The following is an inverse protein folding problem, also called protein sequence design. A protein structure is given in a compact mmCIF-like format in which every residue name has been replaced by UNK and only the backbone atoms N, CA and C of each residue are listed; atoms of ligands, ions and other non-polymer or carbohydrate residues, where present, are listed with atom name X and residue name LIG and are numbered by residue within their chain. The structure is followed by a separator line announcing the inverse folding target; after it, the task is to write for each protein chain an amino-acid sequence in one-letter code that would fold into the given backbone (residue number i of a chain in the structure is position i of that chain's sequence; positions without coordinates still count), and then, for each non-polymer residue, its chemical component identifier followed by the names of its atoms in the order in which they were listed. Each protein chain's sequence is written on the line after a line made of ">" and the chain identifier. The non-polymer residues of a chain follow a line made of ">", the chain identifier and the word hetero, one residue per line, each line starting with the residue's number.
data_IF_549322383219
#
_entry.id   IF_549322383219
#
_cell.length_a   1.000
_cell.length_b   1.000
_cell.length_c   1.000
_cell.angle_alpha   90.00
_cell.angle_beta   90.00
_cell.angle_gamma   90.00
#
_symmetry.space_group_name_H-M   'P 1'
#
loop_
_entity.id
_entity.type
_entity.pdbx_description
1 polymer ?
#
# COMPACT_ATOMS: atom_id res chain seq x y z
N UNK A 1 15.25 1.23 17.23
CA UNK A 1 14.31 1.35 17.67
C UNK A 1 13.49 2.41 18.30
N UNK A 2 14.36 3.24 19.59
CA UNK A 2 13.90 4.81 19.81
C UNK A 2 13.57 5.49 18.64
N UNK A 3 14.53 5.53 17.48
CA UNK A 3 14.41 6.72 16.71
C UNK A 3 13.15 6.55 16.05
N UNK A 4 12.94 5.24 15.19
CA UNK A 4 11.67 4.65 14.79
C UNK A 4 11.01 5.40 14.99
N UNK A 5 10.33 5.16 16.12
CA UNK A 5 9.28 5.34 17.23
C UNK A 5 8.79 6.67 17.33
N UNK A 6 10.06 7.77 17.63
CA UNK A 6 9.91 8.89 17.01
C UNK A 6 9.93 9.51 16.00
N UNK A 7 9.94 8.91 14.75
CA UNK A 7 9.61 9.23 13.63
C UNK A 7 7.97 8.90 13.42
N UNK A 8 7.39 7.76 13.56
CA UNK A 8 5.69 7.57 13.31
C UNK A 8 5.18 8.17 14.35
N UNK A 9 5.91 8.35 15.35
CA UNK A 9 4.90 9.52 16.60
C UNK A 9 4.75 11.18 15.64
N UNK A 10 5.72 11.44 14.78
CA UNK A 10 5.85 12.71 14.47
C UNK A 10 5.19 12.60 12.86
N UNK A 11 4.89 11.66 11.76
CA UNK A 11 4.50 11.25 10.63
C UNK A 11 2.46 11.30 10.86
N UNK A 12 2.14 10.58 12.53
CA UNK A 12 0.93 10.72 13.03
C UNK A 12 0.26 11.80 13.16
N UNK A 13 1.61 12.92 14.30
CA UNK A 13 1.10 14.43 14.29
C UNK A 13 1.15 15.16 12.78
N UNK A 14 1.52 14.93 11.83
CA UNK A 14 1.46 15.50 10.65
C UNK A 14 0.36 15.26 9.91
N UNK A 15 0.06 13.81 10.32
CA UNK A 15 -1.28 13.42 9.77
C UNK A 15 -2.67 13.81 10.35
N UNK A 16 -2.26 14.60 11.13
CA UNK A 16 -3.54 14.86 12.70
C UNK A 16 -4.18 13.59 13.24
N UNK A 17 -3.08 12.15 13.44
CA UNK A 17 -3.79 10.95 13.81
C UNK A 17 -3.45 11.19 15.71
N UNK A 18 -4.43 11.19 16.23
CA UNK A 18 -4.02 11.38 17.88
C UNK A 18 -4.35 10.50 18.38
N UNK A 19 -5.12 9.42 18.17
CA UNK A 19 -6.10 8.55 18.79
C UNK A 19 -5.71 7.35 18.14
N UNK A 20 -3.98 6.70 18.47
CA UNK A 20 -3.48 5.54 18.60
C UNK A 20 -3.11 4.35 19.25
N UNK A 21 -2.72 3.61 18.82
CA UNK A 21 -2.23 2.45 20.31
C UNK A 21 -1.25 1.60 19.52
N UNK A 22 0.26 1.53 20.01
CA UNK A 22 1.48 0.91 19.86
C UNK A 22 1.06 -1.00 20.01
N UNK A 23 1.10 -1.21 18.85
CA UNK A 23 0.88 -2.94 18.90
C UNK A 23 2.69 -2.95 19.08
N UNK A 24 3.09 -4.02 19.79
CA UNK A 24 4.63 -3.94 20.03
C UNK A 24 4.35 -5.53 19.86
N UNK A 25 5.02 -6.18 19.18
CA UNK A 25 5.19 -7.46 18.99
C UNK A 25 7.07 -7.46 18.85
N UNK A 26 7.48 -8.81 19.77
CA UNK A 26 8.96 -9.17 19.85
C UNK A 26 9.99 -10.09 18.33
N UNK A 27 11.07 -9.70 18.05
CA UNK A 27 11.41 -10.39 16.80
C UNK A 27 11.54 -11.46 16.74
N UNK A 28 10.29 -12.23 15.39
CA UNK A 28 9.95 -13.66 15.36
C UNK A 28 11.15 -14.38 15.52
N UNK A 29 11.38 -15.74 15.68
CA UNK A 29 12.76 -16.63 15.86
C UNK A 29 13.07 -16.82 14.63
N UNK A 30 11.90 -17.54 13.59
CA UNK A 30 12.35 -17.91 12.43
C UNK A 30 12.94 -16.24 11.12
N UNK A 31 12.73 -15.13 11.90
CA UNK A 31 12.87 -14.16 10.39
C UNK A 31 12.38 -12.62 10.24
N UNK A 32 12.60 -12.24 9.91
CA UNK A 32 11.67 -10.60 9.55
C UNK A 32 10.49 -11.12 8.39
N UNK A 33 10.82 -12.07 7.84
CA UNK A 33 9.27 -11.72 6.84
C UNK A 33 8.23 -12.95 7.41
N UNK A 34 8.66 -13.49 8.45
CA UNK A 34 7.67 -14.66 9.01
C UNK A 34 6.98 -13.40 10.50
N UNK A 35 8.18 -12.67 10.48
CA UNK A 35 7.69 -12.04 11.96
C UNK A 35 6.68 -10.86 11.65
N UNK A 36 6.60 -10.13 10.25
CA UNK A 36 6.17 -9.45 9.56
C UNK A 36 4.84 -9.67 9.52
N UNK A 37 4.30 -11.19 8.93
CA UNK A 37 3.28 -11.81 8.77
C UNK A 37 2.54 -12.06 9.79
N UNK A 38 3.08 -12.39 11.13
CA UNK A 38 2.75 -12.44 12.28
C UNK A 38 2.41 -11.56 12.80
N UNK A 39 2.86 -10.47 12.89
CA UNK A 39 2.63 -8.98 13.68
C UNK A 39 1.41 -8.72 12.94
N UNK A 40 1.26 -9.23 11.84
CA UNK A 40 -0.07 -8.35 11.12
C UNK A 40 -1.13 -9.39 11.96
N UNK A 41 -1.12 -10.31 11.35
CA UNK A 41 -1.97 -11.72 11.87
C UNK A 41 -2.50 -11.63 13.80
N UNK A 42 -1.78 -11.22 14.49
CA UNK A 42 -1.95 -10.70 15.74
C UNK A 42 -2.87 -9.36 15.77
N UNK A 43 -2.52 -8.69 14.91
CA UNK A 43 -3.10 -6.91 15.32
C UNK A 43 -4.63 -7.45 14.87
N UNK A 44 -5.21 -8.26 13.58
CA UNK A 44 -6.48 -8.48 13.30
C UNK A 44 -7.32 -9.06 14.24
N UNK A 45 -6.31 -10.42 15.03
CA UNK A 45 -6.82 -11.35 16.24
C UNK A 45 -7.38 -9.95 17.10
N UNK A 46 -6.53 -9.70 17.80
CA UNK A 46 -6.65 -8.52 18.87
C UNK A 46 -7.81 -7.78 18.67
N UNK A 47 -7.68 -7.12 17.24
CA UNK A 47 -9.14 -5.95 16.65
C UNK A 47 -10.21 -6.63 17.08
N UNK A 48 -10.31 -8.26 16.65
CA UNK A 48 -11.59 -8.71 16.40
C UNK A 48 -11.93 -9.18 18.10
N UNK A 49 -10.90 -9.49 19.07
CA UNK A 49 -10.94 -9.47 20.10
C UNK A 49 -12.09 -8.55 21.02
N UNK A 50 -11.44 -7.43 20.48
CA UNK A 50 -12.05 -6.16 21.27
C UNK A 50 -13.44 -5.38 20.19
N UNK A 51 -13.78 -6.65 19.55
CA UNK A 51 -14.94 -6.61 18.66
C UNK A 51 -15.14 -4.96 17.92
N UNK A 52 -13.72 -4.35 17.31
CA UNK A 52 -13.58 -3.59 16.60
C UNK A 52 -13.85 -3.86 15.12
N UNK A 53 -15.36 -3.11 14.55
CA UNK A 53 -15.48 -3.13 13.21
C UNK A 53 -14.71 -2.72 11.75
N UNK A 54 -13.32 -2.24 12.47
CA UNK A 54 -12.42 -1.60 11.53
C UNK A 54 -11.41 -0.94 11.86
N UNK A 55 -10.19 -1.75 11.25
CA UNK A 55 -8.71 -0.78 12.20
C UNK A 55 -8.26 -0.11 10.80
N UNK A 56 -7.40 0.92 11.15
CA UNK A 56 -6.25 1.62 10.56
C UNK A 56 -5.12 0.89 11.22
N UNK A 57 -3.99 0.22 9.99
CA UNK A 57 -2.89 -0.04 10.54
C UNK A 57 -1.63 0.92 9.83
N UNK A 58 -0.69 1.31 10.99
CA UNK A 58 0.81 1.52 10.34
C UNK A 58 2.13 0.93 10.89
N UNK A 59 2.68 0.56 9.42
CA UNK A 59 4.06 0.03 10.42
C UNK A 59 4.59 0.88 10.34
N UNK A 60 5.71 1.17 11.32
CA UNK A 60 6.93 2.13 11.98
C UNK A 60 7.74 2.74 11.17
N UNK A 61 7.58 2.33 9.82
CA UNK A 61 8.74 3.13 8.55
C UNK A 61 7.53 4.29 8.17
N UNK A 62 6.10 4.71 7.99
CA UNK A 62 5.19 4.98 7.55
C UNK A 62 5.73 6.00 7.10
N UNK A 63 6.03 6.58 5.78
CA UNK A 63 5.79 8.34 6.16
C UNK A 63 4.76 8.65 4.85
N UNK A 64 4.70 9.93 5.73
CA UNK A 64 3.49 10.86 4.59
C UNK A 64 4.13 11.56 3.76
N UNK A 65 3.38 11.58 2.78
CA UNK A 65 3.63 11.91 1.13
C UNK A 65 3.48 13.03 0.87
N UNK A 66 3.70 13.70 0.03
CA UNK A 66 3.17 15.16 -0.32
C UNK A 66 1.64 15.37 -1.07
N UNK A 67 1.05 14.46 -1.57
CA UNK A 67 -0.16 14.31 -1.71
C UNK A 67 -1.48 14.11 -0.52
N UNK A 68 -0.46 14.00 0.69
CA UNK A 68 -1.71 13.96 1.93
C UNK A 68 -2.35 14.61 1.70
N UNK A 69 -3.39 15.43 2.23
CA UNK A 69 -4.17 16.49 2.31
C UNK A 69 -5.82 15.77 2.70
N UNK A 70 -6.11 16.47 3.96
CA UNK A 70 -7.43 16.11 4.91
C UNK A 70 -8.56 15.93 4.09
N UNK A 71 -8.65 16.35 3.05
CA UNK A 71 -9.91 16.41 1.78
C UNK A 71 -10.00 15.22 1.48
N UNK A 72 -8.56 14.30 0.94
CA UNK A 72 -8.86 13.49 0.37
C UNK A 72 -8.73 12.58 1.30
N UNK A 73 -7.99 12.48 2.62
CA UNK A 73 -8.48 11.61 3.52
C UNK A 73 -10.16 11.31 4.08
N UNK A 74 -10.93 12.28 3.78
CA UNK A 74 -12.29 12.66 4.04
C UNK A 74 -12.64 12.21 3.06
N UNK A 75 -13.01 12.04 1.54
CA UNK A 75 -13.03 11.45 0.73
C UNK A 75 -12.86 9.91 0.79
N UNK A 76 -11.84 9.01 1.00
CA UNK A 76 -11.70 7.89 1.48
C UNK A 76 -12.73 7.27 3.01
N UNK A 77 -12.98 8.42 3.62
CA UNK A 77 -14.04 8.01 4.90
C UNK A 77 -15.15 7.77 4.64
N UNK A 78 -15.34 8.90 3.78
CA UNK A 78 -17.05 8.58 3.08
C UNK A 78 -16.94 7.58 1.95
N UNK A 79 -16.19 7.06 1.18
CA UNK A 79 -15.81 6.14 0.65
C UNK A 79 -16.09 4.91 1.06
N UNK A 80 -15.53 4.69 2.49
CA UNK A 80 -15.53 3.67 3.21
C UNK A 80 -17.14 3.46 4.22
N UNK A 81 -17.71 4.46 4.11
CA UNK A 81 -19.01 4.32 4.68
C UNK A 81 -19.86 3.98 3.83
N UNK A 82 -20.45 3.98 2.57
CA UNK A 82 -21.19 4.25 1.91
C UNK A 82 -21.20 2.86 0.86
N UNK A 83 -19.74 2.48 0.79
CA UNK A 83 -19.29 1.22 -0.16
C UNK A 83 -19.23 0.22 0.68
N UNK A 84 -19.40 -0.78 0.09
CA UNK A 84 -18.73 -2.71 0.47
C UNK A 84 -17.29 -2.41 0.51
N UNK A 85 -16.80 -2.60 1.57
CA UNK A 85 -15.15 -3.02 1.06
C UNK A 85 -14.93 -4.05 2.32
N UNK A 86 -13.38 -4.61 1.82
CA UNK A 86 -12.79 -5.44 2.63
C UNK A 86 -11.15 -4.61 3.13
N UNK A 87 -10.73 -4.32 2.42
CA UNK A 87 -9.49 -3.74 2.25
C UNK A 87 -9.25 -2.37 1.47
N UNK A 88 -9.05 -1.24 2.40
CA UNK A 88 -8.32 0.14 1.71
C UNK A 88 -6.80 0.41 2.00
N UNK A 89 -6.46 0.37 0.85
CA UNK A 89 -4.65 0.53 0.86
C UNK A 89 -4.74 2.61 0.81
N UNK A 90 -4.04 2.63 1.17
CA UNK A 90 -3.49 4.38 1.99
C UNK A 90 -1.85 4.36 1.08
N UNK A 91 -1.77 3.13 0.75
CA UNK A 91 -0.25 3.36 -0.39
C UNK A 91 -0.50 2.63 -1.27
N UNK A 92 -0.25 3.20 -3.05
CA UNK A 92 -0.50 2.19 -4.10
C UNK A 92 0.93 2.46 -4.71
N UNK A 93 1.44 1.05 -4.17
CA UNK A 93 2.86 0.93 -4.60
C UNK A 93 2.57 -0.48 -5.73
N UNK A 94 3.65 -0.60 -7.02
CA UNK A 94 3.60 -1.54 -7.86
C UNK A 94 4.95 -2.12 -7.94
N UNK A 95 4.88 -3.51 -8.50
CA UNK A 95 6.36 -3.82 -9.06
C UNK A 95 5.88 -4.31 -10.36
N UNK A 96 7.43 -4.43 -10.94
CA UNK A 96 7.58 -4.47 -11.69
C UNK A 96 7.92 -6.03 -12.30
N UNK A 97 7.62 -7.41 -11.55
CA UNK A 97 8.38 -8.19 -11.52
C UNK A 97 6.58 -8.65 -12.34
N UNK A 98 6.80 -9.82 -13.18
CA UNK A 98 5.95 -10.31 -14.10
C UNK A 98 5.47 -11.36 -13.28
N UNK A 99 5.36 -12.29 -11.99
CA UNK A 99 4.93 -13.02 -11.46
C UNK A 99 3.85 -13.05 -10.63
N UNK A 100 3.80 -11.28 -10.29
CA UNK A 100 2.51 -10.65 -9.62
C UNK A 100 1.64 -10.09 -10.02
N UNK A 101 0.47 -10.35 -10.46
CA UNK A 101 -0.79 -9.66 -10.91
C UNK A 101 -0.94 -8.19 -10.78
N UNK A 102 -0.19 -7.87 -10.14
CA UNK A 102 -0.27 -6.51 -9.46
C UNK A 102 1.19 -6.17 -9.97
N UNK A 103 0.99 -4.75 -10.98
CA UNK A 103 2.09 -4.64 -11.90
C UNK A 103 1.78 -2.88 -11.91
N UNK A 104 2.67 -2.10 -12.78
CA UNK A 104 2.14 -0.88 -13.06
C UNK A 104 0.92 -0.59 -13.91
N UNK A 105 0.42 -1.90 -14.77
CA UNK A 105 -0.05 -1.45 -16.02
C UNK A 105 -1.71 -2.36 -15.10
N UNK A 106 -1.94 -2.97 -14.33
CA UNK A 106 -3.02 -3.11 -13.63
C UNK A 106 -3.27 -1.86 -12.84
N UNK A 107 -2.32 -1.03 -12.29
CA UNK A 107 -2.70 0.47 -11.62
C UNK A 107 -2.94 1.48 -13.07
N UNK A 108 -2.44 1.50 -13.87
CA UNK A 108 -2.58 2.14 -14.58
C UNK A 108 -4.33 1.94 -15.50
N UNK A 109 -4.54 0.63 -15.32
CA UNK A 109 -6.23 0.19 -16.01
C UNK A 109 -6.85 -0.38 -14.60
N UNK A 110 -6.40 0.23 -13.12
CA UNK A 110 -7.58 -0.28 -12.82
C UNK A 110 -9.20 0.98 -12.49
N UNK A 111 -10.03 0.45 -12.35
CA UNK A 111 -11.28 1.27 -12.72
C UNK A 111 -11.39 2.46 -11.21
N UNK A 112 -11.30 3.57 -11.58
CA UNK A 112 -11.48 4.63 -11.31
C UNK A 112 -12.73 4.58 -10.64
N UNK A 113 -12.52 4.82 -8.96
CA UNK A 113 -14.00 4.87 -8.09
C UNK A 113 -14.25 6.02 -8.13
N UNK A 114 -13.44 7.56 -7.76
CA UNK A 114 -13.63 8.55 -7.59
C UNK A 114 -12.20 9.38 -8.15
N UNK A 115 -12.12 10.87 -8.16
CA UNK A 115 -10.56 11.65 -8.10
C UNK A 115 -9.47 10.49 -7.59
N UNK A 116 -9.70 10.57 -6.43
CA UNK A 116 -8.75 9.93 -5.84
C UNK A 116 -8.40 8.19 -5.02
N UNK A 117 -9.62 7.86 -5.59
CA UNK A 117 -10.07 6.23 -5.24
C UNK A 117 -10.14 5.56 -6.79
N UNK A 118 -9.01 4.33 -6.51
CA UNK A 118 -9.50 3.10 -7.51
C UNK A 118 -9.28 1.98 -6.73
N UNK A 119 -9.96 0.98 -7.80
CA UNK A 119 -10.29 -0.48 -7.47
C UNK A 119 -9.32 -1.23 -7.58
N UNK A 120 -8.59 -1.20 -6.71
CA UNK A 120 -7.03 -1.71 -7.07
C UNK A 120 -6.30 -1.91 -5.68
N UNK A 121 -5.51 -3.46 -5.47
CA UNK A 121 -4.99 -3.38 -4.22
C UNK A 121 -3.29 -2.93 -4.60
N UNK A 122 -2.73 -2.64 -3.48
CA UNK A 122 -0.98 -2.28 -4.25
C UNK A 122 -0.27 -3.17 -3.17
N UNK A 123 0.76 -3.35 -3.24
CA UNK A 123 1.77 -3.77 -2.89
C UNK A 123 2.08 -2.60 -1.48
N UNK A 124 2.81 -3.32 -0.71
CA UNK A 124 2.98 -2.53 0.75
C UNK A 124 1.87 -2.31 2.13
N UNK A 125 2.03 -2.73 3.55
CA UNK A 125 1.32 -2.75 4.48
C UNK A 125 1.02 -1.55 5.08
N UNK A 126 2.60 -0.85 4.72
CA UNK A 126 2.46 0.37 5.38
C UNK A 126 1.40 1.32 6.09
N UNK A 127 0.46 1.86 5.23
CA UNK A 127 -0.74 2.26 5.85
C UNK A 127 -2.03 1.54 4.92
N UNK A 128 -2.66 0.81 5.87
CA UNK A 128 -4.48 0.60 5.05
C UNK A 128 -5.49 0.31 6.29
N UNK A 129 -6.39 0.69 5.62
CA UNK A 129 -7.51 0.11 6.34
C UNK A 129 -8.32 -1.34 6.48
N UNK A 130 -8.20 -2.21 7.28
CA UNK A 130 -8.86 -3.92 7.03
C UNK A 130 -10.48 -3.45 8.05
N UNK A 131 -11.41 -3.87 7.28
CA UNK A 131 -12.89 -4.18 7.94
C UNK A 131 -12.80 -5.49 8.87
N UNK A 132 -13.80 -6.08 9.22
CA UNK A 132 -14.17 -7.20 10.45
C UNK A 132 -14.26 -7.81 9.52
N UNK A 133 -15.02 -8.33 8.34
CA UNK A 133 -14.83 -8.71 7.19
C UNK A 133 -13.48 -9.39 6.37
N UNK A 134 -13.31 -8.27 6.12
CA UNK A 134 -11.43 -8.36 6.04
C UNK A 134 -10.91 -9.52 6.94
N UNK A 135 -10.51 -9.11 7.76
CA UNK A 135 -10.00 -9.79 9.13
C UNK A 135 -10.20 -11.42 9.29
N UNK A 136 -11.82 -11.44 8.96
CA UNK A 136 -11.88 -12.88 9.29
C UNK A 136 -11.69 -13.56 8.16
N UNK A 137 -11.90 -13.02 6.68
CA UNK A 137 -11.81 -13.85 5.78
C UNK A 137 -10.49 -13.95 5.78
N UNK A 138 -9.48 -13.22 6.26
CA UNK A 138 -7.74 -13.24 5.68
C UNK A 138 -7.43 -14.65 7.11
N UNK A 139 -8.07 -14.73 8.39
CA UNK A 139 -7.81 -15.39 9.25
C UNK A 139 -7.80 -16.75 8.96
N UNK A 140 -9.01 -16.83 8.64
CA UNK A 140 -9.35 -18.18 7.98
C UNK A 140 -8.39 -19.19 6.82
N UNK A 141 -7.53 -18.37 6.54
CA UNK A 141 -6.46 -18.82 5.66
C UNK A 141 -4.55 -18.74 6.56
N UNK A 142 -4.78 -17.72 6.88
CA UNK A 142 -3.71 -16.52 7.22
C UNK A 142 -2.73 -18.07 8.24
N UNK A 143 -4.04 -18.48 9.31
CA UNK A 143 -3.50 -19.54 9.95
C UNK A 143 -2.06 -20.42 9.56
N UNK A 144 -2.74 -20.99 8.34
CA UNK A 144 -2.09 -22.14 7.73
C UNK A 144 -0.73 -21.46 7.16
N UNK A 145 -1.18 -20.32 6.63
CA UNK A 145 0.36 -19.84 6.17
C UNK A 145 1.42 -19.84 6.99
N UNK A 146 0.95 -19.38 8.52
CA UNK A 146 1.94 -19.18 9.39
C UNK A 146 2.31 -20.72 9.75
N UNK A 147 1.97 -21.72 9.56
CA UNK A 147 2.64 -23.39 9.28
C UNK A 147 3.92 -23.22 8.52
N UNK A 148 3.61 -22.53 7.81
CA UNK A 148 4.84 -22.75 6.82
C UNK A 148 6.08 -22.18 7.07
N UNK A 149 6.95 -22.90 6.41
CA UNK A 149 8.87 -22.00 7.26
C UNK A 149 9.27 -20.85 6.40
N UNK A 150 9.66 -20.09 6.60
CA UNK A 150 10.45 -18.58 6.66
C UNK A 150 10.39 -18.28 5.19
N UNK A 151 11.40 -19.47 4.37
CA UNK A 151 11.42 -19.74 2.84
C UNK A 151 10.56 -19.78 2.05
N UNK A 152 9.18 -20.65 2.34
CA UNK A 152 7.85 -20.73 1.71
C UNK A 152 6.91 -19.72 2.08
N UNK A 153 7.08 -18.93 2.99
CA UNK A 153 6.39 -18.05 3.60
C UNK A 153 5.85 -17.41 2.91
N UNK A 154 4.86 -16.98 2.47
CA UNK A 154 4.52 -15.85 1.34
C UNK A 154 4.60 -13.93 2.30
N UNK A 155 5.04 -13.43 1.70
CA UNK A 155 4.96 -11.59 2.41
C UNK A 155 3.31 -11.18 2.97
N UNK A 156 3.33 -10.79 3.37
CA UNK A 156 1.60 -10.46 4.53
C UNK A 156 1.08 -9.66 3.01
N UNK A 157 1.95 -8.89 2.25
CA UNK A 157 1.26 -7.90 0.82
C UNK A 157 1.32 -8.56 0.32
N UNK A 158 1.54 -9.74 -0.35
CA UNK A 158 1.35 -10.53 -1.30
C UNK A 158 0.71 -11.66 -1.16
N UNK A 159 0.17 -12.29 0.15
CA UNK A 159 -0.41 -12.96 0.41
C UNK A 159 -2.04 -12.32 0.92
N UNK A 160 -1.79 -11.21 1.38
CA UNK A 160 -3.12 -9.89 1.15
C UNK A 160 -3.99 -10.09 -0.23
N UNK A 161 -2.83 -9.75 -1.52
CA UNK A 161 -2.86 -9.07 -2.91
C UNK A 161 -3.52 -10.73 -3.27
N UNK A 162 -3.18 -11.90 -2.98
CA UNK A 162 -3.62 -13.45 -3.31
C UNK A 162 -4.75 -13.29 -3.11
N UNK A 163 -5.36 -13.05 -1.53
CA UNK A 163 -6.15 -13.72 -1.04
C UNK A 163 -7.46 -12.47 -1.62
N UNK A 164 -7.43 -11.69 -1.04
CA UNK A 164 -8.59 -10.82 -1.31
C UNK A 164 -9.28 -10.60 -2.99
N UNK A 165 -10.66 -11.18 -2.82
CA UNK A 165 -11.72 -10.45 -3.58
C UNK A 165 -11.19 -9.08 -4.39
N UNK A 166 -10.86 -9.05 -5.23
CA UNK A 166 -10.48 -7.57 -6.45
C UNK A 166 -11.82 -6.75 -5.76
N UNK A 167 -13.33 -6.95 -6.45
CA UNK A 167 -14.05 -5.89 -5.99
C UNK A 167 -14.18 -5.59 -4.82
N UNK A 168 -13.48 -6.04 -3.53
CA UNK A 168 -13.66 -5.38 -2.28
C UNK A 168 -12.06 -4.35 -1.77
N UNK A 169 -11.72 -4.18 -2.59
CA UNK A 169 -10.09 -3.76 -2.46
C UNK A 169 -10.31 -2.72 -3.35
N UNK A 170 -9.23 -1.19 -2.67
CA UNK A 170 -9.67 -0.04 -3.27
C UNK A 170 -7.93 0.42 -2.72
N UNK A 171 -7.78 1.44 -2.87
CA UNK A 171 -6.79 2.39 -2.76
C UNK A 171 -6.86 3.50 -3.31
N UNK A 172 -6.00 4.03 -2.40
CA UNK A 172 -6.08 5.63 -3.30
C UNK A 172 -4.59 6.29 -4.13
N UNK A 173 -4.98 7.04 -5.11
CA UNK A 173 -4.17 7.51 -5.94
C UNK A 173 -3.95 9.21 -6.01
N UNK A 174 -3.38 9.93 -5.61
CA UNK A 174 -1.73 9.33 -5.57
C UNK A 174 -1.78 8.34 -4.51
N UNK A 175 -0.54 7.98 -4.09
CA UNK A 175 -0.37 6.98 -2.18
C UNK A 175 0.03 9.06 -1.24
N UNK A 176 -0.92 8.28 0.03
CA UNK A 176 -0.62 9.29 0.71
C UNK A 176 -0.02 8.81 1.85
N UNK A 177 0.64 7.94 1.83
CA UNK A 177 1.42 7.16 2.85
C UNK A 177 2.34 6.46 2.07
N UNK A 178 3.92 6.41 2.22
CA UNK A 178 5.06 5.48 1.35
C UNK A 178 6.02 5.18 2.58
N UNK A 179 6.63 4.23 2.76
CA UNK A 179 7.74 3.82 3.38
C UNK A 179 9.09 4.33 3.45
N UNK A 180 9.18 4.88 4.30
CA UNK A 180 10.43 4.79 5.00
C UNK A 180 11.89 4.33 4.42
N UNK A 181 12.01 4.14 2.98
CA UNK A 181 13.38 3.39 2.75
C UNK A 181 14.59 3.65 2.85
N UNK A 182 15.02 5.07 4.15
CA UNK A 182 16.37 4.86 4.42
C UNK A 182 16.32 4.18 5.98
N UNK A 183 15.38 3.33 6.31
CA UNK A 183 15.72 2.31 7.68
C UNK A 183 16.16 0.83 7.09
N UNK A 184 17.01 0.35 7.40
CA UNK A 184 16.97 -1.23 7.64
C UNK A 184 16.11 -1.61 7.57
N UNK A 185 15.89 -2.93 6.56
CA UNK A 185 14.52 -3.71 6.78
C UNK A 185 15.36 -5.05 7.44
N UNK A 186 14.20 -5.94 8.36
CA UNK A 186 14.50 -7.19 8.66
C UNK A 186 13.87 -7.96 7.77
N UNK A 187 14.20 -7.75 6.67
CA UNK A 187 13.95 -8.94 5.72
C UNK A 187 15.18 -9.04 4.97
N UNK A 188 15.69 -10.52 4.62
CA UNK A 188 16.48 -10.98 4.29
C UNK A 188 16.75 -10.74 2.44
N UNK A 189 17.25 -9.29 1.94
CA UNK A 189 17.06 -9.17 1.08
C UNK A 189 18.69 -9.23 0.51
N UNK A 190 19.18 -9.77 -0.71
CA UNK A 190 20.97 -9.54 -0.72
C UNK A 190 20.75 -8.22 -0.66
N UNK A 191 22.53 -7.99 -0.24
CA UNK A 191 22.56 -6.35 -0.05
C UNK A 191 22.76 -5.55 -1.23
N UNK A 192 22.79 -6.07 -2.71
CA UNK A 192 22.92 -5.04 -3.89
C UNK A 192 21.35 -4.82 -4.47
N UNK A 193 20.63 -5.62 -3.98
CA UNK A 193 19.19 -5.64 -4.31
C UNK A 193 18.74 -4.32 -3.35
N UNK A 194 19.42 -4.41 -1.71
CA UNK A 194 18.50 -3.20 -0.84
C UNK A 194 19.64 -2.11 -1.21
N UNK A 195 21.05 -2.30 -1.65
CA UNK A 195 20.96 -0.76 -2.25
C UNK A 195 20.21 -0.41 -3.30
N UNK A 196 20.39 -0.70 -4.33
CA UNK A 196 19.51 -0.18 -5.59
C UNK A 196 18.46 0.14 -5.09
N UNK A 197 17.64 -0.61 -4.51
CA UNK A 197 16.53 -0.06 -3.70
C UNK A 197 15.99 1.20 -3.31
N UNK A 198 16.98 1.18 -1.99
CA UNK A 198 17.17 2.62 -0.97
C UNK A 198 17.61 3.44 -1.79
N UNK A 199 18.73 3.64 -2.94
CA UNK A 199 18.85 3.81 -4.06
C UNK A 199 17.89 5.12 -5.06
N UNK A 200 17.27 4.15 -5.31
CA UNK A 200 16.02 4.27 -6.50
C UNK A 200 15.26 5.34 -5.37
N UNK A 201 14.44 4.74 -4.25
CA UNK A 201 13.72 5.24 -3.84
C UNK A 201 14.13 6.84 -2.86
N UNK A 202 15.36 7.14 -2.14
CA UNK A 202 15.64 7.64 -1.33
C UNK A 202 15.85 9.16 -2.60
N UNK A 203 16.29 8.73 -3.88
CA UNK A 203 16.47 9.63 -4.76
C UNK A 203 15.38 10.06 -5.29
N UNK A 204 14.52 9.16 -6.21
CA UNK A 204 13.49 9.90 -6.79
C UNK A 204 12.35 9.36 -6.13
N UNK A 205 12.15 9.04 -5.55
CA UNK A 205 10.44 8.71 -4.66
C UNK A 205 9.86 7.96 -5.57
N UNK A 206 10.23 6.73 -6.17
CA UNK A 206 9.51 6.21 -7.38
C UNK A 206 8.50 5.71 -6.92
N UNK A 207 8.02 5.08 -5.86
CA UNK A 207 6.41 4.34 -5.72
C UNK A 207 5.41 5.54 -5.90
N UNK A 208 5.83 7.03 -5.12
CA UNK A 208 5.29 8.25 -5.19
C UNK A 208 5.21 8.35 -6.53
N UNK A 209 6.08 8.81 -7.11
CA UNK A 209 6.12 9.13 -8.50
C UNK A 209 5.21 8.40 -9.43
N UNK A 210 5.50 7.33 -9.66
CA UNK A 210 4.51 6.42 -10.37
C UNK A 210 3.49 6.35 -9.78
N UNK A 211 2.47 6.64 -8.55
CA UNK A 211 1.34 6.78 -8.16
C UNK A 211 0.83 7.86 -8.78
N UNK A 212 1.57 9.46 -8.86
CA UNK A 212 1.40 10.51 -9.89
C UNK A 212 1.16 10.49 -10.88
N UNK A 213 2.55 10.01 -11.83
CA UNK A 213 1.84 9.24 -12.70
C UNK A 213 0.16 8.50 -13.82
N UNK A 214 0.19 7.57 -12.53
CA UNK A 214 -1.22 7.09 -12.78
C UNK A 214 -2.50 7.56 -12.65
N UNK A 215 -2.01 8.83 -11.42
CA UNK A 215 -3.47 9.47 -11.20
C UNK A 215 -3.49 11.03 -12.70
N UNK A 216 -2.39 11.03 -12.88
CA UNK A 216 -2.92 11.95 -14.42
C UNK A 216 -2.82 11.14 -15.76
N UNK A 217 -2.94 9.91 -15.40
CA UNK A 217 -3.03 8.73 -16.67
C UNK A 217 -3.87 9.38 -17.97
N UNK A 218 -5.23 9.81 -17.95
CA UNK A 218 -6.14 10.17 -18.43
C UNK A 218 -5.84 12.17 -19.45
N UNK A 219 -5.09 12.60 -18.72
CA UNK A 219 -4.56 13.65 -19.05
C UNK A 219 -3.03 13.46 -20.11
N UNK A 220 -2.63 12.30 -19.83
CA UNK A 220 -1.57 12.17 -20.68
C UNK A 220 -1.81 11.31 -21.87
N UNK A 221 -3.04 10.49 -21.56
CA UNK A 221 -3.14 9.76 -23.13
C UNK A 221 -4.05 11.27 -23.65
N UNK A 222 -4.72 11.87 -23.39
CA UNK A 222 -5.32 12.77 -23.76
C UNK A 222 -3.93 14.13 -25.08
N UNK A 223 -3.31 14.20 -24.03
CA UNK A 223 -2.13 15.07 -24.73
C UNK A 223 -1.17 14.06 -25.46
N UNK A 224 -1.02 12.84 -25.11
CA UNK A 224 -0.32 12.58 -26.52
C UNK A 224 -1.17 12.11 -27.85
N UNK A 225 -2.60 11.92 -27.73
CA UNK A 225 -3.64 11.74 -28.60
C UNK A 225 -3.57 13.20 -29.15
N UNK A 226 -3.69 14.04 -28.48
CA UNK A 226 -3.39 15.22 -29.03
C UNK A 226 -2.51 15.40 -30.15
N UNK A 227 -1.05 15.60 -29.79
CA UNK A 227 0.07 15.63 -30.10
C UNK A 227 0.07 14.01 -31.88
N UNK A 228 -0.46 12.98 -31.29
CA UNK A 228 -0.73 12.49 -32.75
C UNK A 228 -1.79 12.76 -33.87
N UNK A 229 -3.24 13.98 -33.08
CA UNK A 229 -3.41 14.54 -34.12
C UNK A 229 -2.87 15.82 -34.84
N UNK A 230 -2.16 15.94 -34.19
CA UNK A 230 -1.67 17.13 -34.84
C UNK A 230 -0.27 16.70 -35.47
N UNK A 231 0.29 15.67 -35.21
CA UNK A 231 1.43 15.18 -37.01
C UNK A 231 0.32 14.60 -37.85
N UNK A 232 -0.55 14.22 -37.40
CA UNK A 232 -0.92 13.34 -38.69
C UNK A 232 -1.89 14.65 -40.23
N UNK A 233 -2.22 15.79 -39.17
CA UNK A 233 -2.49 17.36 -39.95
C UNK A 233 -1.78 17.48 -40.36
N UNK A 234 -0.16 17.80 -39.60
CA UNK A 234 0.71 18.28 -40.29
C UNK A 234 1.57 17.90 -41.53
N UNK A 235 1.38 16.54 -41.65
CA UNK A 235 1.41 15.05 -42.53
C UNK A 235 1.08 15.21 -43.39
N UNK A 236 -0.74 15.46 -43.74
CA UNK A 236 -1.61 15.73 -44.67
C UNK A 236 -1.44 17.16 -45.34
N UNK A 237 -0.60 18.16 -44.93
CA UNK A 237 -0.39 19.57 -45.00
C UNK A 237 0.78 19.44 -45.69
N UNK A 238 1.43 18.52 -46.10
CA UNK A 238 2.63 18.62 -47.09
C UNK A 238 2.51 17.90 -47.98
#
# INVERSE_FOLDING_TARGET
>A
MLLLFSQLVKQMQIAGITNYEFFRVDRHPEGGKKGCFDSHVRVWEYALSRGMEKILVFEDDTVVTPAYSVDVVQECVDFMKTNEWMYFSFVTSTTFWNDVPINFWSMLTAPRISRNIIQHIGFLTNAYCISKDGMEFLLNTAKYELLKDSSTIDQVDEFMVKKFPSKYVFSTIPTLFDQNWCFDTDNDYGPAFIYLRHYANCLFKFTYNLSVLAFYRDRIVLLILFFVIVCIILWKSR
#
